data_IF_411611775215
#
_entry.id   IF_411611775215
#
_cell.length_a   1.000
_cell.length_b   1.000
_cell.length_c   1.000
_cell.angle_alpha   90.00
_cell.angle_beta   90.00
_cell.angle_gamma   90.00
#
_symmetry.space_group_name_H-M   'P 1'
#
loop_
_entity.id
_entity.type
_entity.pdbx_description
1 polymer ?
2 non-polymer ?
3 non-polymer ?
4 non-polymer ?
5 non-polymer ?
6 non-polymer ?
7 water ?
#
# COMPACT_ATOMS: atom_id res chain seq x y z
N UNK A 3 -13.66 18.33 -21.97
CA UNK A 3 -12.72 17.26 -22.28
C UNK A 3 -11.29 17.59 -21.83
N UNK A 4 -11.15 18.63 -20.99
CA UNK A 4 -9.88 19.18 -20.54
C UNK A 4 -10.16 19.82 -19.16
N UNK A 5 -10.42 18.98 -18.17
CA UNK A 5 -10.97 19.39 -16.89
C UNK A 5 -9.98 20.21 -16.06
N UNK A 6 -10.54 20.98 -15.12
CA UNK A 6 -9.79 21.94 -14.30
C UNK A 6 -9.94 21.60 -12.83
N UNK A 7 -8.82 21.58 -12.10
CA UNK A 7 -8.83 21.42 -10.64
C UNK A 7 -8.13 22.62 -10.01
N UNK A 8 -8.76 23.19 -8.98
CA UNK A 8 -8.31 24.40 -8.34
C UNK A 8 -7.84 24.09 -6.92
N UNK A 9 -6.80 24.79 -6.49
CA UNK A 9 -6.43 24.85 -5.07
C UNK A 9 -7.03 26.13 -4.50
N UNK A 10 -7.92 25.99 -3.52
CA UNK A 10 -8.62 27.15 -2.97
C UNK A 10 -7.83 27.88 -1.89
N UNK A 11 -6.64 27.40 -1.56
CA UNK A 11 -5.74 28.08 -0.63
C UNK A 11 -4.69 28.92 -1.34
N UNK A 12 -4.27 28.49 -2.54
CA UNK A 12 -3.26 29.16 -3.36
C UNK A 12 -3.80 29.78 -4.64
N UNK A 13 -5.07 29.52 -4.99
CA UNK A 13 -5.69 29.88 -6.26
C UNK A 13 -4.99 29.26 -7.47
N UNK A 14 -4.13 28.26 -7.25
CA UNK A 14 -3.47 27.56 -8.34
C UNK A 14 -4.50 26.75 -9.10
N UNK A 15 -4.37 26.70 -10.44
CA UNK A 15 -5.28 25.95 -11.28
C UNK A 15 -4.48 25.07 -12.22
N UNK A 16 -4.74 23.77 -12.15
CA UNK A 16 -4.13 22.79 -13.04
C UNK A 16 -5.18 22.29 -14.03
N UNK A 17 -4.71 21.80 -15.18
CA UNK A 17 -5.58 21.28 -16.23
C UNK A 17 -5.29 19.82 -16.46
N UNK A 18 -6.31 18.99 -16.29
CA UNK A 18 -6.18 17.54 -16.33
C UNK A 18 -6.65 17.03 -17.68
N UNK A 19 -5.71 16.68 -18.55
CA UNK A 19 -6.03 15.95 -19.76
C UNK A 19 -5.74 14.46 -19.64
N UNK A 20 -4.94 14.05 -18.64
CA UNK A 20 -4.54 12.66 -18.49
C UNK A 20 -5.73 11.74 -18.30
N UNK A 21 -6.81 12.22 -17.67
CA UNK A 21 -8.00 11.40 -17.47
C UNK A 21 -8.62 10.93 -18.78
N UNK A 22 -8.26 11.55 -19.90
CA UNK A 22 -8.72 11.08 -21.20
C UNK A 22 -8.20 9.68 -21.51
N UNK A 23 -6.97 9.39 -21.09
CA UNK A 23 -6.42 8.05 -21.25
C UNK A 23 -7.09 7.03 -20.32
N UNK A 24 -7.93 7.48 -19.39
CA UNK A 24 -8.47 6.58 -18.38
C UNK A 24 -9.27 5.45 -19.01
N UNK A 25 -9.22 4.30 -18.34
CA UNK A 25 -9.74 3.06 -18.89
C UNK A 25 -10.86 2.51 -18.01
N UNK A 26 -10.57 2.05 -16.80
CA UNK A 26 -11.58 1.38 -16.00
C UNK A 26 -12.51 2.40 -15.34
N UNK A 27 -13.63 1.89 -14.84
CA UNK A 27 -14.67 2.70 -14.24
C UNK A 27 -14.37 2.95 -12.76
N UNK A 28 -15.20 3.78 -12.13
CA UNK A 28 -14.94 4.26 -10.78
C UNK A 28 -15.97 3.82 -9.74
N UNK A 29 -17.21 3.55 -10.13
CA UNK A 29 -18.29 3.31 -9.19
C UNK A 29 -19.27 4.46 -9.15
N UNK A 30 -18.82 5.65 -9.52
CA UNK A 30 -19.69 6.80 -9.63
C UNK A 30 -20.43 6.78 -10.95
N UNK A 31 -21.68 7.22 -10.93
CA UNK A 31 -22.44 7.45 -12.14
C UNK A 31 -22.75 8.93 -12.24
N UNK A 32 -23.51 9.31 -13.27
CA UNK A 32 -23.92 10.70 -13.38
C UNK A 32 -24.79 11.11 -12.19
N UNK A 33 -25.53 10.17 -11.60
CA UNK A 33 -26.52 10.48 -10.58
C UNK A 33 -26.15 9.96 -9.19
N UNK A 34 -24.93 9.45 -8.99
CA UNK A 34 -24.46 9.05 -7.68
C UNK A 34 -22.94 9.08 -7.67
N UNK A 35 -22.37 9.62 -6.61
CA UNK A 35 -20.94 9.59 -6.39
C UNK A 35 -20.65 8.63 -5.24
N UNK A 36 -19.71 7.72 -5.46
CA UNK A 36 -19.32 6.75 -4.44
C UNK A 36 -17.88 6.95 -3.98
N UNK A 37 -17.37 8.17 -4.11
CA UNK A 37 -16.02 8.49 -3.71
C UNK A 37 -15.61 8.17 -2.28
N UNK A 38 -16.53 7.63 -1.47
CA UNK A 38 -16.23 7.30 -0.08
C UNK A 38 -16.54 5.86 0.29
N UNK A 39 -17.04 5.06 -0.65
CA UNK A 39 -17.04 3.60 -0.47
C UNK A 39 -15.59 3.11 -0.43
N UNK A 40 -15.26 2.31 0.58
CA UNK A 40 -13.88 1.88 0.81
C UNK A 40 -13.36 1.00 -0.33
N UNK A 41 -13.98 -0.15 -0.54
CA UNK A 41 -13.57 -1.13 -1.53
C UNK A 41 -14.69 -1.26 -2.55
N UNK A 42 -14.76 -0.35 -3.52
CA UNK A 42 -15.78 -0.49 -4.56
C UNK A 42 -15.52 -1.74 -5.39
N UNK A 43 -16.59 -2.23 -6.02
CA UNK A 43 -16.49 -3.45 -6.83
C UNK A 43 -15.51 -3.30 -7.98
N UNK A 44 -15.14 -2.05 -8.33
CA UNK A 44 -14.18 -1.80 -9.40
C UNK A 44 -12.75 -2.01 -8.93
N UNK A 45 -12.42 -1.53 -7.72
CA UNK A 45 -11.10 -1.67 -7.07
C UNK A 45 -10.79 -3.11 -6.62
N UNK A 46 -11.63 -4.11 -6.89
CA UNK A 46 -11.40 -5.49 -6.48
C UNK A 46 -11.32 -6.38 -7.71
N UNK A 47 -10.44 -7.39 -7.65
CA UNK A 47 -10.18 -8.29 -8.77
C UNK A 47 -10.95 -9.59 -8.68
N UNK A 52 -11.22 -13.35 -13.53
CA UNK A 52 -10.41 -14.23 -14.36
C UNK A 52 -10.54 -13.84 -15.85
N UNK A 53 -9.41 -13.50 -16.48
CA UNK A 53 -9.39 -12.93 -17.83
C UNK A 53 -9.06 -13.99 -18.88
N UNK A 54 -9.56 -13.75 -20.10
CA UNK A 54 -9.39 -14.64 -21.24
C UNK A 54 -8.36 -14.09 -22.21
N UNK A 55 -8.00 -14.94 -23.20
CA UNK A 55 -7.01 -14.57 -24.19
C UNK A 55 -7.51 -13.45 -25.09
N UNK A 56 -8.80 -13.40 -25.34
CA UNK A 56 -9.36 -12.36 -26.18
C UNK A 56 -9.05 -10.98 -25.62
N UNK A 57 -9.51 -10.70 -24.40
CA UNK A 57 -9.26 -9.39 -23.80
C UNK A 57 -7.80 -9.10 -23.57
N UNK A 58 -6.92 -10.10 -23.66
CA UNK A 58 -5.57 -9.94 -23.16
C UNK A 58 -4.66 -9.16 -24.10
N UNK A 59 -5.02 -9.03 -25.39
CA UNK A 59 -4.11 -8.32 -26.30
C UNK A 59 -4.33 -6.81 -26.33
N UNK A 60 -5.59 -6.31 -26.40
CA UNK A 60 -5.77 -4.87 -26.20
C UNK A 60 -5.02 -4.34 -25.00
N UNK A 61 -5.18 -5.00 -23.85
CA UNK A 61 -4.46 -4.61 -22.64
C UNK A 61 -2.96 -4.71 -22.82
N UNK A 62 -2.50 -5.73 -23.56
CA UNK A 62 -1.08 -5.86 -23.87
C UNK A 62 -0.62 -4.74 -24.80
N UNK A 63 -1.41 -4.50 -25.86
CA UNK A 63 -1.10 -3.44 -26.81
C UNK A 63 -1.12 -2.06 -26.15
N UNK A 64 -2.17 -1.76 -25.40
CA UNK A 64 -2.26 -0.48 -24.71
C UNK A 64 -1.03 -0.26 -23.82
N UNK A 65 -0.68 -1.26 -23.01
CA UNK A 65 0.47 -1.12 -22.12
C UNK A 65 1.76 -0.93 -22.90
N UNK A 66 1.94 -1.67 -24.00
CA UNK A 66 3.20 -1.62 -24.72
C UNK A 66 3.36 -0.29 -25.45
N UNK A 67 2.26 0.22 -26.02
CA UNK A 67 2.32 1.51 -26.71
C UNK A 67 2.71 2.64 -25.76
N UNK A 68 2.38 2.54 -24.48
CA UNK A 68 2.82 3.59 -23.57
C UNK A 68 4.23 3.33 -23.06
N UNK A 69 4.64 2.05 -22.93
CA UNK A 69 6.01 1.78 -22.52
C UNK A 69 7.02 2.25 -23.55
N UNK A 70 6.71 2.10 -24.84
CA UNK A 70 7.65 2.61 -25.83
C UNK A 70 7.53 4.11 -25.98
N UNK A 71 6.34 4.66 -25.81
CA UNK A 71 6.22 6.12 -25.70
C UNK A 71 7.04 6.66 -24.53
N UNK A 72 7.22 5.85 -23.48
CA UNK A 72 7.98 6.28 -22.32
C UNK A 72 9.46 6.43 -22.62
N UNK A 73 10.05 5.44 -23.30
CA UNK A 73 11.48 5.48 -23.60
C UNK A 73 11.69 6.09 -24.98
N UNK A 74 10.78 6.99 -25.37
CA UNK A 74 10.92 7.90 -26.51
C UNK A 74 10.88 7.20 -27.87
N UNK A 75 10.83 5.87 -27.88
CA UNK A 75 10.88 5.10 -29.12
C UNK A 75 9.54 4.40 -29.36
N UNK A 76 8.51 5.23 -29.63
CA UNK A 76 7.14 4.79 -29.84
C UNK A 76 6.86 4.64 -31.33
N UNK A 77 6.12 3.59 -31.69
CA UNK A 77 5.74 3.31 -33.05
C UNK A 77 6.84 2.77 -33.93
N UNK A 78 8.05 2.59 -33.40
CA UNK A 78 9.20 2.18 -34.19
C UNK A 78 9.12 0.67 -34.46
N UNK A 79 10.22 0.12 -35.00
CA UNK A 79 10.24 -1.31 -35.28
C UNK A 79 10.34 -2.13 -33.99
N UNK A 80 11.23 -1.75 -33.07
CA UNK A 80 11.31 -2.45 -31.79
C UNK A 80 9.96 -2.46 -31.07
N UNK A 81 9.17 -1.40 -31.26
CA UNK A 81 7.79 -1.40 -30.78
C UNK A 81 6.93 -2.38 -31.58
N UNK A 82 6.78 -2.13 -32.88
CA UNK A 82 5.96 -2.99 -33.73
C UNK A 82 6.37 -4.46 -33.63
N UNK A 83 7.67 -4.75 -33.45
CA UNK A 83 8.09 -6.13 -33.25
C UNK A 83 7.56 -6.68 -31.94
N UNK A 84 7.72 -5.92 -30.86
CA UNK A 84 7.29 -6.38 -29.54
C UNK A 84 5.78 -6.59 -29.48
N UNK A 85 5.03 -5.87 -30.31
CA UNK A 85 3.58 -6.08 -30.38
C UNK A 85 3.25 -7.40 -31.05
N UNK A 86 3.84 -7.63 -32.24
CA UNK A 86 3.76 -8.94 -32.90
C UNK A 86 4.23 -10.05 -31.98
N UNK A 87 5.40 -9.86 -31.36
CA UNK A 87 5.96 -10.89 -30.49
C UNK A 87 5.00 -11.33 -29.39
N UNK A 88 4.34 -10.37 -28.72
CA UNK A 88 3.42 -10.70 -27.65
C UNK A 88 2.08 -11.17 -28.20
N UNK A 89 1.60 -10.52 -29.27
CA UNK A 89 0.47 -11.05 -30.02
C UNK A 89 0.68 -12.53 -30.33
N UNK A 90 1.81 -12.86 -30.96
CA UNK A 90 2.11 -14.25 -31.28
C UNK A 90 2.11 -15.12 -30.03
N UNK A 91 2.70 -14.65 -28.94
CA UNK A 91 2.75 -15.44 -27.72
C UNK A 91 1.38 -15.56 -27.03
N UNK A 92 0.49 -14.59 -27.25
CA UNK A 92 -0.86 -14.69 -26.68
C UNK A 92 -1.74 -15.61 -27.51
N UNK A 93 -1.50 -15.70 -28.82
CA UNK A 93 -2.10 -16.79 -29.57
C UNK A 93 -1.59 -18.14 -29.06
N UNK A 94 -0.27 -18.25 -28.95
CA UNK A 94 0.36 -19.55 -28.69
C UNK A 94 0.06 -20.03 -27.28
N UNK A 95 0.15 -19.15 -26.28
CA UNK A 95 0.03 -19.55 -24.89
C UNK A 95 -1.16 -18.93 -24.17
N UNK A 96 -1.98 -18.12 -24.85
CA UNK A 96 -3.12 -17.45 -24.23
C UNK A 96 -2.70 -16.69 -22.97
N UNK A 97 -1.45 -16.29 -22.93
CA UNK A 97 -0.86 -15.38 -21.94
C UNK A 97 0.46 -14.91 -22.52
N UNK A 98 1.24 -14.19 -21.72
CA UNK A 98 2.54 -13.72 -22.18
C UNK A 98 3.40 -13.34 -20.97
N UNK A 99 4.61 -12.87 -21.26
CA UNK A 99 5.59 -12.57 -20.23
C UNK A 99 6.16 -11.18 -20.46
N UNK A 100 6.40 -10.46 -19.37
CA UNK A 100 6.92 -9.11 -19.45
C UNK A 100 8.44 -9.12 -19.44
N UNK A 101 9.06 -8.34 -20.34
CA UNK A 101 10.49 -8.10 -20.24
C UNK A 101 10.81 -7.45 -18.90
N UNK A 102 12.00 -7.75 -18.36
CA UNK A 102 12.43 -7.17 -17.09
C UNK A 102 12.20 -5.67 -17.07
N UNK A 103 12.50 -4.99 -18.17
CA UNK A 103 12.29 -3.54 -18.24
C UNK A 103 10.79 -3.19 -18.29
N UNK A 104 9.97 -4.08 -18.86
CA UNK A 104 8.53 -3.81 -18.90
C UNK A 104 7.89 -4.03 -17.54
N UNK A 105 8.47 -4.93 -16.74
CA UNK A 105 8.02 -5.11 -15.37
C UNK A 105 8.33 -3.88 -14.52
N UNK A 106 9.55 -3.36 -14.64
CA UNK A 106 10.01 -2.24 -13.81
C UNK A 106 9.17 -1.00 -14.12
N UNK A 107 8.98 -0.71 -15.41
CA UNK A 107 8.04 0.33 -15.83
C UNK A 107 6.64 0.06 -15.30
N UNK A 108 6.08 -1.10 -15.61
CA UNK A 108 4.74 -1.44 -15.18
C UNK A 108 4.52 -1.23 -13.70
N UNK A 109 5.38 -1.83 -12.87
CA UNK A 109 5.26 -1.69 -11.43
C UNK A 109 5.33 -0.23 -11.02
N UNK A 110 6.37 0.49 -11.46
CA UNK A 110 6.51 1.89 -11.08
C UNK A 110 5.25 2.66 -11.38
N UNK A 111 4.61 2.37 -12.51
CA UNK A 111 3.44 3.14 -12.91
C UNK A 111 2.17 2.67 -12.22
N UNK A 112 2.13 1.43 -11.71
CA UNK A 112 1.02 1.07 -10.85
C UNK A 112 1.05 1.90 -9.57
N UNK A 113 2.24 2.12 -9.02
CA UNK A 113 2.38 3.04 -7.89
C UNK A 113 2.05 4.46 -8.30
N UNK A 114 2.60 4.93 -9.42
CA UNK A 114 2.30 6.28 -9.91
C UNK A 114 0.80 6.52 -10.08
N UNK A 115 0.07 5.49 -10.48
CA UNK A 115 -1.35 5.61 -10.76
C UNK A 115 -2.24 5.41 -9.53
N UNK A 116 -1.66 5.01 -8.41
CA UNK A 116 -2.41 4.76 -7.18
C UNK A 116 -2.95 6.10 -6.68
N UNK A 117 -4.23 6.36 -6.92
CA UNK A 117 -4.76 7.67 -6.61
C UNK A 117 -4.95 7.90 -5.12
N UNK A 118 -5.03 6.83 -4.33
CA UNK A 118 -5.15 6.93 -2.89
C UNK A 118 -3.81 7.08 -2.18
N UNK A 119 -2.68 7.12 -2.92
CA UNK A 119 -1.34 7.16 -2.32
C UNK A 119 -0.79 8.59 -2.31
N UNK A 120 -0.58 9.12 -1.10
CA UNK A 120 -0.03 10.48 -0.92
C UNK A 120 1.48 10.55 -1.15
N UNK A 121 2.20 9.43 -1.00
CA UNK A 121 3.64 9.44 -1.09
C UNK A 121 4.20 9.17 -2.46
N UNK A 122 3.41 9.41 -3.50
CA UNK A 122 3.79 9.06 -4.87
C UNK A 122 4.84 9.96 -5.48
N UNK A 123 5.34 10.97 -4.76
CA UNK A 123 6.35 11.81 -5.39
C UNK A 123 7.60 10.99 -5.71
N UNK A 124 7.73 9.83 -5.07
CA UNK A 124 8.87 8.94 -5.18
C UNK A 124 8.63 7.79 -6.16
N UNK A 125 7.55 7.83 -6.94
CA UNK A 125 7.14 6.66 -7.72
C UNK A 125 8.26 6.17 -8.65
N UNK A 126 9.07 7.07 -9.21
CA UNK A 126 10.10 6.65 -10.16
C UNK A 126 11.24 5.92 -9.47
N UNK A 127 11.52 6.23 -8.21
CA UNK A 127 12.64 5.63 -7.48
C UNK A 127 12.24 4.35 -6.76
N UNK A 128 11.56 3.46 -7.48
CA UNK A 128 11.09 2.20 -6.91
C UNK A 128 12.03 1.09 -7.33
N UNK A 129 12.34 0.20 -6.39
CA UNK A 129 13.21 -0.92 -6.65
C UNK A 129 12.35 -2.14 -6.92
N UNK A 130 12.54 -2.75 -8.08
CA UNK A 130 11.72 -3.89 -8.46
C UNK A 130 12.59 -5.14 -8.34
N UNK A 131 12.18 -6.06 -7.47
CA UNK A 131 12.78 -7.38 -7.39
C UNK A 131 11.90 -8.33 -8.16
N UNK A 132 12.43 -8.87 -9.26
CA UNK A 132 11.72 -9.78 -10.12
C UNK A 132 11.84 -11.17 -9.52
N UNK A 133 10.79 -11.61 -8.81
CA UNK A 133 10.73 -12.95 -8.25
C UNK A 133 9.86 -13.87 -9.07
N UNK A 134 9.71 -13.59 -10.37
CA UNK A 134 8.93 -14.48 -11.22
C UNK A 134 9.55 -15.86 -11.42
N UNK A 135 10.78 -16.15 -10.96
CA UNK A 135 11.35 -17.50 -11.02
C UNK A 135 10.99 -18.35 -9.80
N UNK A 136 10.20 -17.82 -8.89
CA UNK A 136 9.91 -18.48 -7.62
C UNK A 136 8.89 -19.59 -7.82
N UNK A 137 9.03 -20.66 -7.03
CA UNK A 137 8.21 -21.85 -7.16
C UNK A 137 7.76 -22.46 -5.83
N UNK A 138 8.34 -22.06 -4.71
CA UNK A 138 8.01 -22.66 -3.43
C UNK A 138 7.74 -21.54 -2.41
N UNK A 139 7.01 -21.91 -1.36
CA UNK A 139 6.84 -20.99 -0.24
C UNK A 139 8.19 -20.61 0.35
N UNK A 140 9.12 -21.56 0.41
CA UNK A 140 10.47 -21.24 0.89
C UNK A 140 11.15 -20.21 -0.01
N UNK A 141 10.99 -20.35 -1.33
CA UNK A 141 11.55 -19.34 -2.22
C UNK A 141 10.92 -17.98 -2.00
N UNK A 142 9.58 -17.96 -1.84
CA UNK A 142 8.91 -16.73 -1.47
C UNK A 142 9.53 -16.15 -0.20
N UNK A 143 9.61 -16.97 0.86
CA UNK A 143 10.12 -16.48 2.13
C UNK A 143 11.52 -15.92 1.98
N UNK A 144 12.34 -16.53 1.13
CA UNK A 144 13.67 -16.01 0.89
C UNK A 144 13.62 -14.67 0.16
N UNK A 145 12.83 -14.59 -0.92
CA UNK A 145 12.65 -13.31 -1.62
C UNK A 145 12.10 -12.23 -0.70
N UNK A 146 11.11 -12.59 0.13
CA UNK A 146 10.50 -11.61 1.01
C UNK A 146 11.51 -11.12 2.05
N UNK A 147 12.36 -12.04 2.54
CA UNK A 147 13.39 -11.65 3.51
C UNK A 147 14.40 -10.70 2.89
N UNK A 148 14.78 -10.93 1.64
CA UNK A 148 15.72 -10.02 1.02
C UNK A 148 15.05 -8.69 0.71
N UNK A 149 13.75 -8.70 0.45
CA UNK A 149 13.00 -7.45 0.36
C UNK A 149 13.13 -6.68 1.68
N UNK A 150 12.56 -7.25 2.75
CA UNK A 150 12.65 -6.66 4.10
C UNK A 150 14.02 -6.08 4.36
N UNK A 151 15.07 -6.89 4.20
CA UNK A 151 16.41 -6.39 4.47
C UNK A 151 16.75 -5.18 3.59
N UNK A 152 16.55 -5.30 2.27
CA UNK A 152 16.92 -4.21 1.37
C UNK A 152 16.10 -2.95 1.65
N UNK A 153 14.78 -3.06 1.66
CA UNK A 153 13.96 -1.87 1.85
C UNK A 153 14.20 -1.24 3.22
N UNK A 154 14.52 -2.06 4.23
CA UNK A 154 14.74 -1.50 5.55
C UNK A 154 16.04 -0.71 5.59
N UNK A 155 17.12 -1.24 5.00
CA UNK A 155 18.37 -0.49 4.84
C UNK A 155 18.74 0.21 6.15
N UNK A 156 18.54 -0.50 7.26
CA UNK A 156 19.03 -0.08 8.57
C UNK A 156 18.38 1.23 8.99
N UNK A 157 17.09 1.38 8.69
CA UNK A 157 16.36 2.58 8.96
C UNK A 157 16.33 3.56 7.81
N UNK A 158 17.32 3.54 6.91
CA UNK A 158 17.29 4.45 5.77
C UNK A 158 16.46 3.78 4.68
N UNK A 159 15.14 3.85 4.86
CA UNK A 159 14.24 2.97 4.12
C UNK A 159 14.27 3.27 2.62
N UNK A 160 14.02 2.22 1.84
CA UNK A 160 13.96 2.33 0.39
C UNK A 160 12.67 1.72 -0.13
N UNK A 161 12.13 2.30 -1.19
CA UNK A 161 10.92 1.76 -1.80
C UNK A 161 11.25 0.49 -2.57
N UNK A 162 10.41 -0.52 -2.44
CA UNK A 162 10.68 -1.76 -3.16
C UNK A 162 9.39 -2.54 -3.33
N UNK A 163 9.36 -3.36 -4.38
CA UNK A 163 8.29 -4.32 -4.59
C UNK A 163 8.94 -5.62 -5.09
N UNK A 164 8.42 -6.74 -4.61
CA UNK A 164 8.85 -8.05 -5.07
C UNK A 164 7.67 -8.70 -5.77
N UNK A 165 7.87 -9.11 -7.01
CA UNK A 165 6.80 -9.54 -7.90
C UNK A 165 6.92 -11.03 -8.13
N UNK A 166 6.02 -11.79 -7.52
CA UNK A 166 5.96 -13.23 -7.72
C UNK A 166 5.22 -13.58 -9.01
N UNK A 167 5.31 -14.85 -9.46
CA UNK A 167 4.77 -15.20 -10.78
C UNK A 167 3.32 -14.78 -10.99
N UNK A 168 3.03 -14.35 -12.21
CA UNK A 168 1.69 -13.87 -12.51
C UNK A 168 0.70 -15.00 -12.44
N UNK A 169 -0.54 -14.65 -12.10
CA UNK A 169 -1.65 -15.58 -12.19
C UNK A 169 -1.69 -16.17 -13.60
N UNK A 170 -2.10 -17.45 -13.68
CA UNK A 170 -2.29 -18.09 -14.97
C UNK A 170 -3.71 -18.63 -15.06
N UNK A 171 -3.87 -19.90 -14.71
CA UNK A 171 -5.19 -20.51 -14.68
C UNK A 171 -6.07 -19.85 -13.61
N UNK A 172 -5.49 -19.54 -12.45
CA UNK A 172 -6.23 -18.99 -11.32
C UNK A 172 -6.19 -19.88 -10.10
N UNK A 173 -6.00 -21.19 -10.30
CA UNK A 173 -5.89 -22.14 -9.19
C UNK A 173 -4.46 -22.38 -8.77
N UNK A 174 -3.49 -21.98 -9.59
CA UNK A 174 -2.08 -21.97 -9.23
C UNK A 174 -1.69 -20.51 -9.02
N UNK A 175 -1.74 -20.07 -7.77
CA UNK A 175 -1.74 -18.66 -7.44
C UNK A 175 -0.80 -18.38 -6.28
N UNK A 176 0.18 -17.51 -6.51
CA UNK A 176 1.04 -17.06 -5.44
C UNK A 176 0.32 -16.00 -4.63
N UNK A 177 0.29 -16.18 -3.32
CA UNK A 177 -0.30 -15.18 -2.43
C UNK A 177 0.48 -15.10 -1.14
N UNK A 178 0.85 -13.89 -0.72
CA UNK A 178 1.08 -13.63 0.71
C UNK A 178 -0.28 -13.49 1.38
N UNK A 179 -0.53 -14.33 2.39
CA UNK A 179 -1.79 -14.22 3.13
C UNK A 179 -1.78 -13.10 4.16
N UNK A 180 -0.60 -12.66 4.59
CA UNK A 180 -0.49 -11.49 5.43
C UNK A 180 -1.03 -10.27 4.69
N UNK A 181 -1.62 -9.32 5.45
CA UNK A 181 -1.96 -8.05 4.81
C UNK A 181 -0.73 -7.16 4.67
N UNK A 182 0.26 -7.34 5.55
CA UNK A 182 1.56 -6.70 5.44
C UNK A 182 2.61 -7.70 5.90
N UNK A 183 3.80 -7.60 5.31
CA UNK A 183 4.88 -8.52 5.72
C UNK A 183 5.12 -8.46 7.21
N UNK A 184 4.96 -7.28 7.81
CA UNK A 184 5.14 -7.11 9.24
C UNK A 184 3.86 -6.51 9.80
N UNK A 185 3.17 -7.28 10.64
CA UNK A 185 2.05 -6.79 11.43
C UNK A 185 2.05 -7.53 12.77
N UNK A 186 1.55 -6.83 13.79
CA UNK A 186 1.46 -7.39 15.13
C UNK A 186 0.26 -8.30 15.27
N UNK A 187 0.35 -9.26 16.18
CA UNK A 187 -0.70 -10.25 16.31
C UNK A 187 -1.87 -9.64 17.07
N UNK A 188 -3.03 -10.27 16.92
CA UNK A 188 -4.21 -9.89 17.65
C UNK A 188 -4.91 -11.07 18.28
N UNK A 189 -5.02 -11.08 19.60
CA UNK A 189 -5.65 -12.18 20.32
C UNK A 189 -6.82 -11.63 21.12
N UNK A 190 -7.98 -12.23 20.95
CA UNK A 190 -9.15 -11.97 21.77
C UNK A 190 -8.95 -12.58 23.15
N UNK A 191 -9.69 -12.03 24.13
CA UNK A 191 -9.45 -12.35 25.54
C UNK A 191 -10.61 -13.13 26.17
N UNK A 192 -10.51 -13.54 27.43
CA UNK A 192 -11.70 -14.12 28.09
C UNK A 192 -12.92 -13.21 28.06
N UNK A 193 -12.76 -11.97 28.47
CA UNK A 193 -13.86 -11.01 28.47
C UNK A 193 -14.22 -10.51 27.09
N UNK A 194 -13.61 -11.09 26.06
CA UNK A 194 -13.85 -10.65 24.70
C UNK A 194 -13.08 -9.42 24.27
N UNK A 195 -12.30 -8.82 25.15
CA UNK A 195 -11.43 -7.70 24.78
C UNK A 195 -10.34 -8.22 23.85
N UNK A 196 -9.38 -7.36 23.52
CA UNK A 196 -8.38 -7.73 22.52
C UNK A 196 -6.99 -7.29 22.94
N UNK A 197 -6.06 -8.23 22.95
CA UNK A 197 -4.64 -7.94 23.09
C UNK A 197 -4.00 -7.92 21.72
N UNK A 198 -3.15 -6.93 21.49
CA UNK A 198 -2.46 -6.80 20.21
C UNK A 198 -3.20 -5.92 19.23
N UNK A 199 -3.21 -6.30 17.96
CA UNK A 199 -3.90 -5.53 16.94
C UNK A 199 -5.23 -6.19 16.62
N UNK A 200 -6.36 -5.58 17.00
CA UNK A 200 -7.67 -6.16 16.68
C UNK A 200 -7.89 -6.41 15.19
N UNK A 201 -7.21 -5.66 14.32
CA UNK A 201 -7.39 -5.86 12.88
C UNK A 201 -7.05 -7.28 12.45
N UNK A 202 -6.08 -7.89 13.12
CA UNK A 202 -5.46 -9.11 12.64
C UNK A 202 -5.99 -10.36 13.30
N UNK A 203 -6.85 -10.24 14.31
CA UNK A 203 -7.25 -11.39 15.11
C UNK A 203 -7.69 -12.55 14.24
N UNK A 204 -8.49 -12.26 13.21
CA UNK A 204 -8.88 -13.29 12.26
C UNK A 204 -7.64 -13.94 11.65
N UNK A 205 -6.67 -13.12 11.25
CA UNK A 205 -5.45 -13.67 10.67
C UNK A 205 -4.59 -14.37 11.73
N UNK A 206 -4.49 -13.78 12.92
CA UNK A 206 -3.69 -14.40 13.99
C UNK A 206 -4.19 -15.82 14.29
N UNK A 207 -5.52 -16.03 14.25
CA UNK A 207 -6.04 -17.37 14.52
C UNK A 207 -5.77 -18.31 13.35
N UNK A 208 -5.83 -17.80 12.12
CA UNK A 208 -5.48 -18.63 10.96
C UNK A 208 -4.04 -19.09 11.04
N UNK A 209 -3.15 -18.25 11.60
CA UNK A 209 -1.77 -18.67 11.81
C UNK A 209 -1.68 -19.74 12.88
N UNK A 210 -2.36 -19.54 14.01
CA UNK A 210 -2.36 -20.56 15.07
C UNK A 210 -3.03 -21.84 14.57
N UNK A 211 -4.03 -21.70 13.69
CA UNK A 211 -4.64 -22.85 13.04
C UNK A 211 -3.59 -23.71 12.34
N UNK A 212 -2.75 -23.09 11.52
CA UNK A 212 -1.69 -23.78 10.79
C UNK A 212 -0.45 -24.06 11.64
N UNK A 213 -0.50 -23.79 12.94
CA UNK A 213 0.54 -24.21 13.86
C UNK A 213 1.36 -23.12 14.52
N UNK A 214 0.97 -21.85 14.42
CA UNK A 214 1.77 -20.79 15.03
C UNK A 214 1.67 -20.88 16.54
N UNK A 215 2.82 -20.92 17.19
CA UNK A 215 2.89 -20.87 18.64
C UNK A 215 2.97 -19.40 19.02
N UNK A 216 1.86 -18.85 19.49
CA UNK A 216 1.77 -17.43 19.74
C UNK A 216 2.41 -17.08 21.07
N UNK A 217 3.33 -16.11 21.12
CA UNK A 217 3.82 -15.63 22.42
C UNK A 217 2.77 -14.87 23.21
N UNK A 218 1.66 -14.46 22.58
CA UNK A 218 0.47 -13.93 23.24
C UNK A 218 0.76 -12.68 24.07
N UNK A 219 1.47 -11.73 23.43
CA UNK A 219 1.57 -10.37 23.91
C UNK A 219 0.89 -9.39 22.98
N UNK A 220 1.28 -8.12 23.08
CA UNK A 220 0.79 -7.13 22.13
C UNK A 220 1.58 -7.22 20.83
N UNK A 221 2.78 -6.66 20.87
CA UNK A 221 3.58 -6.42 19.68
C UNK A 221 4.40 -7.67 19.32
N UNK A 222 3.67 -8.73 18.98
CA UNK A 222 4.23 -9.97 18.48
C UNK A 222 4.15 -9.95 16.96
N UNK A 223 5.30 -9.79 16.29
CA UNK A 223 5.32 -9.84 14.84
C UNK A 223 4.82 -11.20 14.38
N UNK A 224 3.84 -11.18 13.49
CA UNK A 224 3.23 -12.40 12.99
C UNK A 224 4.18 -13.13 12.05
N UNK A 225 4.02 -14.43 11.88
CA UNK A 225 4.82 -15.14 10.88
C UNK A 225 4.23 -14.87 9.51
N UNK A 226 5.00 -15.18 8.48
CA UNK A 226 4.50 -15.13 7.13
C UNK A 226 3.76 -16.41 6.82
N UNK A 227 2.60 -16.28 6.18
CA UNK A 227 1.87 -17.40 5.61
C UNK A 227 1.95 -17.25 4.10
N UNK A 228 2.65 -18.16 3.43
CA UNK A 228 2.99 -17.99 2.02
C UNK A 228 2.35 -19.11 1.20
N UNK A 229 1.38 -18.75 0.37
CA UNK A 229 0.83 -19.66 -0.63
C UNK A 229 1.69 -19.58 -1.90
N UNK A 230 2.18 -20.73 -2.36
CA UNK A 230 3.01 -20.79 -3.56
C UNK A 230 2.32 -21.66 -4.60
N UNK A 231 2.27 -21.16 -5.83
CA UNK A 231 1.66 -21.82 -6.98
C UNK A 231 0.39 -22.61 -6.66
N UNK A 232 -0.46 -22.06 -5.78
CA UNK A 232 -1.72 -22.68 -5.43
C UNK A 232 -1.68 -23.61 -4.23
N UNK A 233 -0.51 -24.14 -3.86
CA UNK A 233 -0.45 -25.08 -2.75
C UNK A 233 -0.79 -24.40 -1.42
N UNK A 234 -1.03 -25.24 -0.40
CA UNK A 234 -1.40 -24.72 0.90
C UNK A 234 -0.29 -23.82 1.46
N UNK A 235 -0.65 -22.68 2.06
CA UNK A 235 0.37 -21.77 2.59
C UNK A 235 1.10 -22.38 3.78
N UNK A 236 2.28 -21.82 4.07
CA UNK A 236 3.21 -22.36 5.04
C UNK A 236 3.77 -21.25 5.92
N UNK A 237 3.90 -21.52 7.22
CA UNK A 237 4.33 -20.48 8.14
C UNK A 237 5.84 -20.30 8.11
N UNK A 238 6.29 -19.05 8.09
CA UNK A 238 7.69 -18.70 8.20
C UNK A 238 7.85 -17.45 9.06
N UNK A 239 8.79 -17.50 10.00
CA UNK A 239 9.12 -16.37 10.88
C UNK A 239 10.24 -15.56 10.25
N UNK A 240 9.96 -14.30 9.92
CA UNK A 240 10.99 -13.36 9.49
C UNK A 240 12.05 -13.36 10.58
N UNK A 241 13.33 -13.48 10.26
CA UNK A 241 14.34 -13.36 11.30
C UNK A 241 14.16 -12.04 12.02
N UNK A 242 14.05 -12.07 13.34
CA UNK A 242 13.78 -10.85 14.10
C UNK A 242 14.78 -9.75 13.83
N UNK A 243 16.05 -10.10 13.61
CA UNK A 243 17.05 -9.10 13.25
C UNK A 243 16.67 -8.31 11.99
N UNK A 244 15.77 -8.86 11.18
CA UNK A 244 15.34 -8.19 9.97
C UNK A 244 14.13 -7.29 10.19
N UNK A 245 13.42 -7.43 11.31
CA UNK A 245 12.23 -6.64 11.62
C UNK A 245 12.67 -5.51 12.54
N UNK A 246 12.91 -4.33 11.94
CA UNK A 246 13.31 -3.14 12.67
C UNK A 246 12.07 -2.49 13.28
N UNK A 247 12.18 -2.07 14.53
CA UNK A 247 11.08 -1.57 15.33
C UNK A 247 11.53 -0.31 16.07
N UNK A 248 10.65 0.68 16.13
CA UNK A 248 10.92 1.93 16.85
C UNK A 248 10.11 1.92 18.14
N UNK A 249 10.75 1.97 19.31
CA UNK A 249 10.00 2.11 20.56
C UNK A 249 9.59 3.58 20.71
N UNK A 250 8.34 3.81 21.07
CA UNK A 250 7.73 5.13 20.98
C UNK A 250 7.89 5.84 22.32
N UNK A 251 8.77 6.83 22.34
CA UNK A 251 8.88 7.76 23.46
C UNK A 251 8.46 9.15 22.98
N UNK A 252 8.10 10.00 23.93
CA UNK A 252 7.75 11.39 23.73
C UNK A 252 8.89 12.30 24.15
N UNK A 253 9.08 13.42 23.43
CA UNK A 253 10.16 14.34 23.77
C UNK A 253 9.84 15.31 24.91
N UNK A 254 8.83 14.98 25.73
CA UNK A 254 8.53 15.71 26.95
C UNK A 254 8.16 14.73 28.05
N UNK A 255 7.07 14.00 27.82
CA UNK A 255 6.47 13.11 28.81
C UNK A 255 7.34 11.89 29.02
N UNK A 256 8.10 11.85 30.12
CA UNK A 256 8.90 10.65 30.38
C UNK A 256 8.04 9.44 30.74
N UNK A 257 6.76 9.63 31.08
CA UNK A 257 5.87 8.49 31.28
C UNK A 257 5.41 7.87 29.98
N UNK A 258 5.78 8.47 28.85
CA UNK A 258 5.44 7.92 27.54
C UNK A 258 6.30 6.73 27.16
N UNK A 259 7.49 6.58 27.75
CA UNK A 259 8.19 5.31 27.65
C UNK A 259 7.39 4.20 28.32
N UNK A 260 6.82 4.50 29.49
CA UNK A 260 6.10 3.49 30.24
C UNK A 260 4.79 3.09 29.58
N UNK A 261 4.29 3.91 28.67
CA UNK A 261 3.25 3.45 27.75
C UNK A 261 3.69 2.17 27.03
N UNK A 262 4.98 2.03 26.75
CA UNK A 262 5.52 0.79 26.23
C UNK A 262 5.11 0.51 24.79
N UNK A 263 4.98 1.54 23.97
CA UNK A 263 4.56 1.38 22.60
C UNK A 263 5.78 1.28 21.68
N UNK A 264 5.57 0.65 20.54
CA UNK A 264 6.59 0.51 19.50
C UNK A 264 5.90 0.14 18.21
N UNK A 265 6.56 0.46 17.10
CA UNK A 265 6.02 0.07 15.81
C UNK A 265 7.15 -0.41 14.93
N UNK A 266 6.79 -1.17 13.90
CA UNK A 266 7.77 -1.61 12.91
C UNK A 266 8.09 -0.46 11.96
N UNK A 267 9.36 -0.35 11.58
CA UNK A 267 9.76 0.73 10.69
C UNK A 267 9.17 0.62 9.30
N UNK A 268 8.88 -0.61 8.84
CA UNK A 268 8.65 -0.88 7.42
C UNK A 268 7.18 -1.16 7.13
N UNK A 269 6.46 -0.23 6.44
CA UNK A 269 5.12 -0.54 5.96
C UNK A 269 5.20 -1.21 4.59
N UNK A 270 4.64 -2.40 4.48
CA UNK A 270 4.93 -3.27 3.35
C UNK A 270 3.66 -4.04 3.04
N UNK A 271 2.93 -3.59 2.03
CA UNK A 271 1.58 -4.08 1.78
C UNK A 271 1.67 -5.28 0.84
N UNK A 272 1.12 -6.40 1.27
CA UNK A 272 1.42 -7.69 0.66
C UNK A 272 0.24 -8.37 -0.01
N UNK A 273 -0.99 -7.95 0.29
CA UNK A 273 -2.19 -8.71 0.00
C UNK A 273 -2.89 -8.23 -1.26
N UNK A 274 -2.24 -7.39 -2.04
CA UNK A 274 -2.88 -6.80 -3.18
C UNK A 274 -2.27 -7.28 -4.49
N UNK A 275 -2.86 -6.79 -5.58
CA UNK A 275 -2.72 -7.38 -6.89
C UNK A 275 -2.20 -6.34 -7.85
N UNK A 276 -1.13 -6.68 -8.56
CA UNK A 276 -0.49 -5.79 -9.52
C UNK A 276 -0.97 -6.16 -10.93
N UNK A 277 -1.60 -5.20 -11.61
CA UNK A 277 -2.06 -5.39 -12.99
C UNK A 277 -1.13 -4.66 -13.95
N UNK A 278 -0.48 -5.42 -14.83
CA UNK A 278 0.37 -4.87 -15.87
C UNK A 278 -0.03 -5.54 -17.17
N UNK A 279 -0.21 -4.75 -18.24
CA UNK A 279 -0.62 -5.28 -19.52
C UNK A 279 -1.65 -6.40 -19.48
N UNK A 280 -2.66 -6.27 -18.63
CA UNK A 280 -3.68 -7.30 -18.49
C UNK A 280 -3.25 -8.54 -17.76
N UNK A 281 -2.06 -8.52 -17.16
CA UNK A 281 -1.51 -9.66 -16.43
C UNK A 281 -1.67 -9.42 -14.93
N UNK A 282 -1.96 -10.49 -14.20
CA UNK A 282 -2.33 -10.36 -12.79
C UNK A 282 -1.25 -11.01 -11.93
N UNK A 283 -0.56 -10.17 -11.16
CA UNK A 283 0.44 -10.62 -10.19
C UNK A 283 -0.23 -10.63 -8.82
N UNK A 284 -0.69 -11.81 -8.39
CA UNK A 284 -1.49 -11.94 -7.19
C UNK A 284 -0.66 -11.73 -5.92
N UNK A 285 0.65 -11.98 -5.97
CA UNK A 285 1.53 -11.68 -4.86
C UNK A 285 2.56 -10.68 -5.34
N UNK A 286 2.61 -9.52 -4.69
CA UNK A 286 3.52 -8.47 -5.08
C UNK A 286 3.79 -7.52 -3.91
N UNK A 287 4.31 -8.01 -2.77
CA UNK A 287 4.51 -7.12 -1.61
C UNK A 287 5.30 -5.88 -1.99
N UNK A 288 4.86 -4.73 -1.48
CA UNK A 288 5.53 -3.47 -1.75
C UNK A 288 5.64 -2.67 -0.46
N UNK A 289 6.70 -1.89 -0.37
CA UNK A 289 7.05 -1.23 0.87
C UNK A 289 7.55 0.17 0.57
N UNK A 290 7.26 1.08 1.48
CA UNK A 290 7.90 2.38 1.47
C UNK A 290 8.41 2.76 2.85
N UNK A 291 7.94 3.89 3.36
CA UNK A 291 8.21 4.31 4.73
C UNK A 291 6.95 5.01 5.21
N UNK A 292 6.80 5.13 6.53
CA UNK A 292 5.51 5.56 7.06
C UNK A 292 5.32 7.07 6.95
N UNK A 293 4.09 7.47 6.70
CA UNK A 293 3.63 8.76 7.18
C UNK A 293 3.29 8.59 8.65
N UNK A 294 3.62 9.62 9.45
CA UNK A 294 3.46 9.50 10.89
C UNK A 294 2.05 9.11 11.29
N UNK A 295 1.06 9.71 10.62
CA UNK A 295 -0.34 9.59 11.04
C UNK A 295 -0.89 8.18 10.86
N UNK A 296 -0.31 7.39 9.94
CA UNK A 296 -0.81 6.03 9.79
C UNK A 296 -0.67 5.27 11.10
N UNK A 297 0.41 5.52 11.83
CA UNK A 297 0.66 4.87 13.11
C UNK A 297 0.01 5.63 14.26
N UNK A 298 0.32 6.92 14.35
CA UNK A 298 -0.10 7.69 15.51
C UNK A 298 -1.60 7.89 15.58
N UNK A 299 -2.25 8.08 14.43
CA UNK A 299 -3.69 8.31 14.36
C UNK A 299 -4.46 7.00 14.18
N UNK A 300 -4.20 6.32 13.07
CA UNK A 300 -5.03 5.21 12.67
C UNK A 300 -4.72 3.94 13.48
N UNK A 301 -3.46 3.48 13.45
CA UNK A 301 -3.07 2.29 14.22
C UNK A 301 -3.35 2.49 15.70
N UNK A 302 -2.70 3.49 16.29
CA UNK A 302 -2.78 3.70 17.75
C UNK A 302 -4.14 4.20 18.21
N UNK A 303 -4.91 4.92 17.37
CA UNK A 303 -6.10 5.60 17.89
C UNK A 303 -7.44 5.25 17.24
N UNK A 304 -7.48 4.56 16.10
CA UNK A 304 -8.76 4.01 15.65
C UNK A 304 -9.42 3.24 16.79
N UNK A 305 -10.76 3.28 16.84
CA UNK A 305 -11.47 2.62 17.93
C UNK A 305 -11.23 1.11 17.92
N UNK A 306 -11.36 0.47 16.75
CA UNK A 306 -11.15 -0.96 16.62
C UNK A 306 -9.72 -1.32 16.23
N UNK A 307 -8.77 -0.43 16.53
CA UNK A 307 -7.34 -0.74 16.44
C UNK A 307 -6.76 -0.76 17.86
N UNK A 308 -5.69 -0.02 18.16
CA UNK A 308 -5.08 -0.14 19.48
C UNK A 308 -5.82 0.66 20.54
N UNK A 309 -6.53 1.71 20.13
CA UNK A 309 -7.45 2.44 21.00
C UNK A 309 -6.77 2.90 22.28
N UNK A 310 -5.78 3.78 22.10
CA UNK A 310 -4.94 4.23 23.22
C UNK A 310 -5.27 5.64 23.69
N UNK A 311 -6.11 6.39 22.97
CA UNK A 311 -6.49 7.73 23.42
C UNK A 311 -7.03 7.72 24.85
N UNK A 312 -7.68 6.63 25.25
CA UNK A 312 -7.96 6.33 26.64
C UNK A 312 -6.75 6.50 27.56
N UNK A 313 -5.80 5.57 27.48
CA UNK A 313 -4.72 5.53 28.46
C UNK A 313 -3.78 6.71 28.33
N UNK A 314 -3.59 7.23 27.12
CA UNK A 314 -2.71 8.38 26.94
C UNK A 314 -3.30 9.61 27.61
N UNK A 315 -4.59 9.89 27.37
CA UNK A 315 -5.20 11.10 27.91
C UNK A 315 -5.23 11.03 29.43
N UNK A 316 -5.44 9.83 29.98
CA UNK A 316 -5.35 9.63 31.43
C UNK A 316 -4.05 10.16 31.98
N UNK A 317 -2.92 9.68 31.43
CA UNK A 317 -1.62 10.10 31.92
C UNK A 317 -1.36 11.58 31.64
N UNK A 318 -1.95 12.11 30.57
CA UNK A 318 -1.86 13.55 30.33
C UNK A 318 -2.63 14.35 31.36
N UNK A 319 -3.49 13.70 32.15
CA UNK A 319 -4.40 14.35 33.11
C UNK A 319 -5.31 15.35 32.39
N UNK A 320 -6.26 14.79 31.66
CA UNK A 320 -7.11 15.53 30.76
C UNK A 320 -8.56 15.47 31.21
N UNK A 321 -9.26 16.59 30.98
CA UNK A 321 -10.69 16.74 31.17
C UNK A 321 -11.46 15.71 30.36
N UNK A 322 -11.48 14.46 30.80
CA UNK A 322 -12.14 13.41 30.03
C UNK A 322 -13.63 13.30 30.31
N UNK A 323 -14.17 14.10 31.23
CA UNK A 323 -15.61 14.09 31.47
C UNK A 323 -16.37 14.55 30.23
N UNK A 324 -16.09 15.75 29.77
CA UNK A 324 -16.82 16.34 28.64
C UNK A 324 -16.22 15.84 27.32
N UNK A 325 -17.11 15.52 26.38
CA UNK A 325 -16.66 15.27 25.01
C UNK A 325 -16.01 16.52 24.41
N UNK A 326 -16.51 17.70 24.78
CA UNK A 326 -16.13 18.98 24.19
C UNK A 326 -14.89 19.60 24.81
N UNK A 327 -14.27 18.94 25.79
CA UNK A 327 -12.94 19.35 26.21
C UNK A 327 -11.89 19.08 25.15
N UNK A 328 -12.26 18.38 24.07
CA UNK A 328 -11.34 17.98 23.00
C UNK A 328 -10.16 17.18 23.53
N UNK A 329 -10.34 16.47 24.65
CA UNK A 329 -9.25 15.67 25.19
C UNK A 329 -8.77 14.64 24.17
N UNK A 330 -9.69 14.07 23.38
CA UNK A 330 -9.26 13.13 22.34
C UNK A 330 -8.33 13.80 21.34
N UNK A 331 -8.64 15.04 20.93
CA UNK A 331 -7.77 15.76 20.00
C UNK A 331 -6.43 16.06 20.62
N UNK A 332 -6.44 16.47 21.89
CA UNK A 332 -5.20 16.82 22.59
C UNK A 332 -4.27 15.63 22.68
N UNK A 333 -4.79 14.46 23.07
CA UNK A 333 -3.98 13.26 23.21
C UNK A 333 -3.56 12.72 21.86
N UNK A 334 -4.24 13.11 20.79
CA UNK A 334 -3.86 12.61 19.48
C UNK A 334 -2.63 13.33 18.94
N UNK A 335 -2.55 14.65 19.15
CA UNK A 335 -1.41 15.42 18.66
C UNK A 335 -0.11 14.97 19.33
N UNK A 336 -0.17 14.77 20.66
CA UNK A 336 1.00 14.29 21.40
C UNK A 336 1.46 12.94 20.89
N UNK A 337 0.51 12.02 20.70
CA UNK A 337 0.83 10.68 20.22
C UNK A 337 1.52 10.74 18.88
N UNK A 338 1.15 11.68 18.01
CA UNK A 338 1.86 11.76 16.75
C UNK A 338 3.20 12.50 16.87
N UNK A 339 3.31 13.49 17.77
CA UNK A 339 4.63 14.08 18.04
C UNK A 339 5.60 13.00 18.50
N UNK A 340 5.11 12.05 19.32
CA UNK A 340 5.95 10.99 19.85
C UNK A 340 6.39 10.02 18.76
N UNK A 341 5.50 9.68 17.84
CA UNK A 341 5.85 8.74 16.78
C UNK A 341 6.92 9.34 15.89
N UNK A 342 6.69 10.58 15.41
CA UNK A 342 7.67 11.23 14.57
C UNK A 342 8.99 11.42 15.29
N UNK A 343 8.94 11.89 16.55
CA UNK A 343 10.17 12.05 17.31
C UNK A 343 10.91 10.73 17.44
N UNK A 344 10.20 9.67 17.83
CA UNK A 344 10.82 8.38 18.06
C UNK A 344 11.51 7.84 16.81
N UNK A 345 10.80 7.89 15.67
CA UNK A 345 11.36 7.36 14.41
C UNK A 345 12.57 8.17 13.96
N UNK A 346 12.52 9.49 14.09
CA UNK A 346 13.64 10.33 13.67
C UNK A 346 14.87 10.11 14.53
N UNK A 347 14.69 9.90 15.85
CA UNK A 347 15.82 9.75 16.75
C UNK A 347 16.52 8.41 16.60
N UNK A 348 15.90 7.45 15.92
CA UNK A 348 16.51 6.19 15.56
C UNK A 348 16.92 6.14 14.09
N UNK A 349 16.95 7.29 13.41
CA UNK A 349 17.35 7.37 12.02
C UNK A 349 16.54 6.43 11.13
N UNK A 350 15.27 6.23 11.48
CA UNK A 350 14.35 5.42 10.69
C UNK A 350 13.46 6.36 9.88
N UNK A 351 13.44 6.17 8.57
CA UNK A 351 12.74 7.08 7.67
C UNK A 351 11.27 7.16 8.03
N UNK A 352 10.81 8.36 8.40
CA UNK A 352 9.40 8.66 8.60
C UNK A 352 9.16 10.07 8.06
N UNK A 353 7.90 10.35 7.69
CA UNK A 353 7.52 11.65 7.15
C UNK A 353 6.29 12.13 7.91
N UNK A 354 6.25 13.42 8.27
CA UNK A 354 5.07 13.93 8.95
C UNK A 354 4.00 14.24 7.91
N UNK A 355 2.75 14.33 8.35
CA UNK A 355 1.67 14.52 7.40
C UNK A 355 1.67 15.92 6.75
N UNK A 356 2.41 16.88 7.31
CA UNK A 356 2.59 18.18 6.66
C UNK A 356 3.57 18.09 5.50
N UNK A 357 4.75 17.48 5.75
CA UNK A 357 5.75 17.35 4.71
C UNK A 357 5.23 16.46 3.59
N UNK A 358 4.63 15.33 3.94
CA UNK A 358 4.07 14.42 2.94
C UNK A 358 3.01 15.12 2.10
N UNK A 359 2.18 15.97 2.70
CA UNK A 359 1.11 16.51 1.87
C UNK A 359 1.61 17.67 1.00
N UNK A 360 2.62 18.42 1.45
CA UNK A 360 3.19 19.43 0.57
C UNK A 360 3.92 18.79 -0.61
N UNK A 361 4.66 17.72 -0.37
CA UNK A 361 5.34 17.03 -1.47
C UNK A 361 4.32 16.52 -2.49
N UNK A 362 3.15 16.08 -2.02
CA UNK A 362 2.14 15.59 -2.95
C UNK A 362 1.59 16.71 -3.83
N UNK A 363 1.45 17.91 -3.28
CA UNK A 363 1.03 19.06 -4.08
C UNK A 363 2.12 19.43 -5.07
N UNK A 364 3.37 19.39 -4.61
CA UNK A 364 4.50 19.55 -5.52
C UNK A 364 4.49 18.46 -6.58
N UNK A 365 4.16 17.22 -6.18
CA UNK A 365 4.06 16.11 -7.12
C UNK A 365 2.91 16.31 -8.08
N UNK A 366 1.77 16.79 -7.58
CA UNK A 366 0.63 17.04 -8.46
C UNK A 366 1.00 18.05 -9.53
N UNK A 367 1.83 19.03 -9.19
CA UNK A 367 2.24 20.02 -10.18
C UNK A 367 3.05 19.36 -11.29
N UNK A 368 3.96 18.46 -10.91
CA UNK A 368 4.73 17.74 -11.91
C UNK A 368 3.83 16.90 -12.80
N UNK A 369 2.83 16.25 -12.21
CA UNK A 369 2.04 15.29 -12.97
C UNK A 369 1.08 15.97 -13.94
N UNK A 370 0.57 17.16 -13.60
CA UNK A 370 -0.27 17.89 -14.55
C UNK A 370 0.55 18.61 -15.60
N UNK A 371 1.86 18.77 -15.37
CA UNK A 371 2.74 19.43 -16.33
C UNK A 371 3.36 18.41 -17.27
N UNK A 372 4.19 17.51 -16.74
CA UNK A 372 4.92 16.53 -17.54
C UNK A 372 4.13 15.24 -17.77
N UNK A 373 2.82 15.22 -17.49
CA UNK A 373 2.01 14.04 -17.74
C UNK A 373 0.57 14.38 -18.08
N UNK A 374 0.13 15.58 -17.70
CA UNK A 374 -1.21 16.04 -17.99
C UNK A 374 -2.23 15.82 -16.90
N UNK A 375 -1.85 15.24 -15.77
CA UNK A 375 -2.79 14.98 -14.70
C UNK A 375 -2.19 14.07 -13.66
N UNK A 376 -2.96 13.89 -12.59
CA UNK A 376 -2.56 13.05 -11.46
C UNK A 376 -3.82 12.54 -10.79
N UNK A 377 -4.23 11.30 -11.05
CA UNK A 377 -5.41 10.76 -10.35
C UNK A 377 -5.21 10.83 -8.86
N UNK A 378 -6.21 11.36 -8.17
CA UNK A 378 -6.05 11.57 -6.74
C UNK A 378 -7.38 11.34 -6.04
N UNK A 379 -7.36 10.60 -4.94
CA UNK A 379 -8.53 10.33 -4.11
C UNK A 379 -8.40 11.19 -2.85
N UNK A 380 -9.11 12.31 -2.85
CA UNK A 380 -9.11 13.24 -1.73
C UNK A 380 -9.52 12.58 -0.42
N UNK A 381 -10.54 11.71 -0.49
CA UNK A 381 -11.00 11.00 0.70
C UNK A 381 -9.86 10.28 1.37
N UNK A 382 -8.85 9.88 0.59
CA UNK A 382 -7.69 9.13 1.08
C UNK A 382 -6.40 9.93 1.17
N UNK A 383 -6.22 10.94 0.32
CA UNK A 383 -5.02 11.80 0.36
C UNK A 383 -5.00 12.72 1.60
N UNK A 384 -6.15 13.20 2.08
CA UNK A 384 -6.14 14.13 3.22
C UNK A 384 -5.76 13.34 4.46
N UNK A 385 -4.70 13.73 5.15
CA UNK A 385 -4.29 13.05 6.40
C UNK A 385 -5.49 12.93 7.34
N UNK A 386 -5.52 11.91 8.21
CA UNK A 386 -6.70 11.73 9.07
C UNK A 386 -6.70 12.55 10.35
N UNK A 387 -5.84 13.55 10.47
CA UNK A 387 -5.87 14.55 11.53
C UNK A 387 -5.43 15.86 10.92
N UNK A 388 -5.91 16.97 11.48
CA UNK A 388 -5.53 18.30 11.00
C UNK A 388 -5.70 18.40 9.48
N UNK A 389 -6.85 17.92 9.00
CA UNK A 389 -7.07 17.92 7.57
C UNK A 389 -6.75 19.24 6.91
N UNK A 390 -7.34 20.32 7.41
CA UNK A 390 -7.33 21.57 6.65
C UNK A 390 -6.09 22.41 6.86
N UNK A 391 -5.29 22.12 7.89
CA UNK A 391 -4.02 22.83 8.02
C UNK A 391 -2.94 22.24 7.12
N UNK A 392 -3.26 21.18 6.35
CA UNK A 392 -2.40 20.62 5.32
C UNK A 392 -2.90 21.01 3.93
N UNK A 393 -2.00 21.26 2.97
CA UNK A 393 -2.42 21.87 1.71
C UNK A 393 -3.23 20.95 0.80
N UNK A 394 -3.32 19.65 1.09
CA UNK A 394 -4.14 18.81 0.24
C UNK A 394 -5.63 19.01 0.51
N UNK A 395 -5.98 19.52 1.70
CA UNK A 395 -7.38 19.72 2.03
C UNK A 395 -8.04 20.67 1.05
N UNK A 396 -7.29 21.67 0.59
CA UNK A 396 -7.81 22.75 -0.23
C UNK A 396 -7.60 22.52 -1.70
N UNK A 397 -7.05 21.38 -2.09
CA UNK A 397 -6.78 21.07 -3.49
C UNK A 397 -7.83 20.11 -4.02
N UNK A 398 -8.56 20.55 -5.04
CA UNK A 398 -9.43 19.66 -5.80
C UNK A 398 -8.62 18.59 -6.53
N UNK A 399 -9.08 17.35 -6.44
CA UNK A 399 -8.39 16.24 -7.07
C UNK A 399 -9.35 15.47 -7.94
N UNK A 400 -8.97 15.26 -9.20
CA UNK A 400 -9.72 14.40 -10.10
C UNK A 400 -9.31 12.95 -9.85
N UNK A 401 -10.29 12.10 -9.54
CA UNK A 401 -10.03 10.69 -9.32
C UNK A 401 -10.46 9.90 -10.55
N UNK A 402 -9.52 9.12 -11.10
CA UNK A 402 -9.82 8.22 -12.19
C UNK A 402 -8.82 7.07 -12.14
N UNK A 403 -9.17 5.99 -12.82
CA UNK A 403 -8.45 4.72 -12.70
C UNK A 403 -7.64 4.51 -13.96
N UNK A 404 -6.33 4.66 -13.84
CA UNK A 404 -5.38 4.38 -14.90
C UNK A 404 -4.73 3.03 -14.67
N UNK A 405 -4.06 2.54 -15.70
CA UNK A 405 -3.41 1.26 -15.59
C UNK A 405 -2.06 1.34 -16.30
N UNK A 406 -1.03 0.65 -15.80
CA UNK A 406 -0.92 -0.33 -14.71
C UNK A 406 -1.41 0.14 -13.33
N UNK A 407 -1.99 -0.76 -12.52
CA UNK A 407 -2.60 -0.36 -11.26
C UNK A 407 -2.40 -1.44 -10.19
N UNK A 408 -2.60 -1.03 -8.94
CA UNK A 408 -2.78 -1.95 -7.82
C UNK A 408 -4.27 -2.07 -7.52
N UNK A 409 -4.74 -3.31 -7.44
CA UNK A 409 -6.11 -3.62 -7.14
C UNK A 409 -6.19 -4.46 -5.87
N UNK A 410 -7.21 -4.20 -5.07
CA UNK A 410 -7.56 -5.10 -4.00
C UNK A 410 -7.91 -6.45 -4.57
N UNK A 411 -7.92 -7.46 -3.72
CA UNK A 411 -8.33 -8.79 -4.13
C UNK A 411 -8.84 -9.51 -2.89
N UNK A 412 -9.78 -10.44 -3.06
CA UNK A 412 -10.28 -11.18 -1.89
C UNK A 412 -9.16 -11.88 -1.14
N UNK A 413 -9.37 -12.03 0.17
CA UNK A 413 -8.40 -12.74 0.99
C UNK A 413 -8.35 -14.21 0.58
N UNK A 414 -7.16 -14.83 0.63
CA UNK A 414 -7.01 -16.17 0.04
C UNK A 414 -7.85 -17.22 0.73
N UNK A 415 -8.08 -17.12 2.04
CA UNK A 415 -8.76 -18.20 2.74
C UNK A 415 -10.25 -18.23 2.44
N UNK A 416 -10.81 -17.14 1.91
CA UNK A 416 -12.19 -17.12 1.45
C UNK A 416 -12.35 -17.79 0.10
N UNK A 417 -11.24 -18.08 -0.59
CA UNK A 417 -11.29 -18.55 -1.96
C UNK A 417 -10.45 -19.81 -2.17
N UNK A 418 -9.35 -19.95 -1.42
CA UNK A 418 -8.44 -21.08 -1.58
C UNK A 418 -9.16 -22.41 -1.40
N UNK A 419 -9.26 -23.18 -2.48
CA UNK A 419 -9.64 -24.59 -2.35
C UNK A 419 -8.51 -25.28 -1.60
N UNK A 420 -8.79 -25.72 -0.37
CA UNK A 420 -7.74 -26.30 0.46
C UNK A 420 -7.32 -27.66 -0.08
N UNK A 421 -6.43 -28.31 0.67
CA UNK A 421 -5.73 -29.56 0.28
C UNK A 421 -6.48 -30.66 -0.49
X LIG B 1 -1.91 4.21 -0.01
X LIG B 1 1.77 6.60 2.02
X LIG B 1 4.85 4.10 -0.82
X LIG B 1 1.13 2.34 -3.34
X LIG B 1 -1.20 5.02 0.85
X LIG B 1 -1.70 5.75 2.00
X LIG B 1 -0.68 6.41 2.56
X LIG B 1 0.50 6.12 1.78
X LIG B 1 -0.74 7.32 3.79
X LIG B 1 -3.16 5.76 2.50
X LIG B 1 -3.45 4.34 2.98
X LIG B 1 -3.85 4.39 4.41
X LIG B 1 -3.69 5.48 5.04
X LIG B 1 -4.33 3.35 4.93
X LIG B 1 2.92 6.16 1.42
X LIG B 1 4.25 6.65 1.70
X LIG B 1 5.10 5.96 0.91
X LIG B 1 4.35 5.01 0.11
X LIG B 1 4.59 7.76 2.72
X LIG B 1 6.64 6.19 0.92
X LIG B 1 7.35 6.01 -0.20
X LIG B 1 4.13 3.33 -1.70
X LIG B 1 4.66 2.31 -2.60
X LIG B 1 3.61 1.82 -3.31
X LIG B 1 2.41 2.52 -2.87
X LIG B 1 6.15 1.92 -2.67
X LIG B 1 3.53 0.74 -4.41
X LIG B 1 4.58 0.03 -4.84
X LIG B 1 0.00 2.62 -2.61
X LIG B 1 -1.31 2.03 -2.78
X LIG B 1 -2.13 2.56 -1.86
X LIG B 1 -1.38 3.48 -1.06
X LIG B 1 -1.66 0.98 -3.86
X LIG B 1 -3.63 2.28 -1.58
X LIG B 1 -4.49 2.67 -2.76
X LIG B 1 -5.81 1.96 -2.61
X LIG B 1 -6.52 1.90 -3.64
X LIG B 1 -6.15 1.45 -1.49
X LIG B 1 0.14 5.28 0.75
X LIG B 1 3.00 5.18 0.44
X LIG B 1 2.77 3.44 -1.91
X LIG B 1 -0.07 3.51 -1.54
X LIG B 1 1.38 4.63 -0.79
X LIG C 1 -8.15 7.52 3.95
X LIG C 1 -6.98 6.83 4.21
X LIG C 1 -5.79 7.41 3.92
X LIG C 1 -7.01 5.61 4.78
X LIG C 1 -8.21 5.04 5.08
X LIG C 1 -8.23 3.90 5.61
X LIG C 1 -9.39 5.70 4.81
X LIG C 1 -9.35 6.97 4.24
X LIG C 1 -10.58 5.15 5.10
X LIG C 1 -10.51 7.66 3.98
X LIG C 1 -11.75 5.64 4.37
X LIG C 1 -11.83 7.16 4.35
X LIG C 1 -13.04 5.06 4.95
X LIG C 1 -13.06 5.38 6.35
X LIG C 1 -14.24 5.66 4.22
X LIG C 1 -15.55 5.16 4.82
X LIG C 1 -14.18 5.34 2.82
X LIG D 1 2.89 3.60 3.55
X LIG D 1 -6.50 -0.26 3.72
X LIG D 1 -6.94 -1.40 5.79
X LIG D 1 -8.76 -0.62 4.42
X LIG D 1 3.65 2.92 2.58
X LIG D 1 3.06 1.91 1.84
X LIG D 1 1.73 1.62 2.04
X LIG D 1 1.01 2.31 3.00
X LIG D 1 3.86 1.15 0.80
X LIG D 1 -0.45 1.98 3.21
X LIG D 1 -2.09 0.72 1.98
X LIG D 1 -2.42 0.05 0.81
X LIG D 1 -3.61 -0.65 0.75
X LIG D 1 -4.47 -0.68 1.85
X LIG D 1 -4.13 -0.01 3.02
X LIG D 1 -2.93 0.71 3.08
X LIG D 1 -5.06 -0.04 4.20
X LIG D 1 -1.58 0.08 -0.24
X LIG D 1 -3.94 -1.30 -0.38
X LIG D 1 1.59 3.28 3.74
X LIG D 1 3.45 4.56 4.28
X LIG D 1 -7.40 -0.32 4.88
X LIG D 1 -0.90 1.40 2.00
X LIG E 1 7.01 11.28 0.84
X LIG E 1 7.33 10.99 2.01
X LIG E 1 6.39 12.33 0.56
X LIG E 1 7.27 10.30 -0.27
X LIG F 1 -18.01 10.23 -7.24
#
# INVERSE_FOLDING_TARGET
CPRFLKVKNWETDVVLTDTLHLKSTLETGCTEHICMGSIMLPSQHTRKPEDVATKDQLFPLAKEFLDQYYSSIKRFGSKAHMDRLEEVNKEIESTSTYQLKDTELIYGAKHAWRNASRCVGRIQWSKLQVFDARDCTTAHGMFNYICNHVKYATNKGNLRSAITIFPQRTDGKHDFRVWNSQLIRYAGYKQPDGSTLGDPANVQFTEICIQQGWKAPRGRFDVLPLLLQANGNDPELFQIPPELVLEVPIRHPKFDWFKDLGLKWYGLPAVSNMLLEIGGLEFSACPFSGWYMGTEIGVRDYCDNSRYNILEEVAKKMDLDMRKTSSLWKDQALVEINIAVLYSFQSDKVTIVDHHSATESFIKHMENEYRCRGGCPADWVWIVPPMSGSITPVFHQEMLNYRLTPSFEYQPDPWNTHVWKG
HEM CHA CHB CHC CHD C1A C2A C3A C4A CMA CAA CBA CGA O1A O2A C1B C2B C3B C4B CMB CAB CBB C1C C2C C3C C4C CMC CAC CBC C1D C2D C3D C4D CMD CAD CBD CGD O1D O2D NA NB NC ND FE
H4B N1 C2 N2 N3 C4 O4 C4A C8A N5 N8 C6 C7 C9 O9 C10 C11 O10
A1CN2 C02 C18 C20 C21 C03 C04 C05 C06 C07 C08 C11 C12 C13 C14 C15 C16 C17 F12 F13 N01 N02 N19 O09
ACT C O OXT CH3
ZN ZN
#
